data_IF_819570548438
#
_entry.id   IF_819570548438
#
_cell.length_a   1.000
_cell.length_b   1.000
_cell.length_c   1.000
_cell.angle_alpha   90.00
_cell.angle_beta   90.00
_cell.angle_gamma   90.00
#
_symmetry.space_group_name_H-M   'P 1'
#
loop_
_entity.id
_entity.type
_entity.pdbx_description
1 polymer ?
#
# COMPACT_ATOMS: atom_id res chain seq x y z
N UNK A 1 -9.53 15.35 2.15
CA UNK A 1 -8.37 15.58 3.25
C UNK A 1 -7.00 14.69 2.87
N UNK A 2 -5.91 15.27 2.97
CA UNK A 2 -4.66 14.36 2.50
C UNK A 2 -4.19 13.30 3.36
N UNK A 3 -3.68 12.23 3.14
CA UNK A 3 -3.49 10.89 4.23
C UNK A 3 -2.10 10.29 3.83
N UNK A 4 -1.26 10.00 4.13
CA UNK A 4 -0.15 8.59 3.83
C UNK A 4 -0.47 7.28 4.51
N UNK A 5 -0.24 6.88 3.82
CA UNK A 5 -0.96 5.43 4.06
C UNK A 5 0.38 4.48 3.65
N UNK A 6 0.74 3.85 4.85
CA UNK A 6 2.20 2.47 4.66
C UNK A 6 1.42 1.37 5.07
N UNK A 7 2.11 0.58 3.70
CA UNK A 7 1.35 -1.20 3.59
C UNK A 7 2.52 -1.65 3.81
N UNK A 8 2.27 -3.28 4.12
CA UNK A 8 2.58 -4.37 4.07
C UNK A 8 2.08 -5.82 4.05
N UNK A 9 1.63 -6.14 2.86
CA UNK A 9 1.53 -7.40 2.81
C UNK A 9 2.13 -8.38 2.92
N UNK A 10 1.54 -9.55 3.57
CA UNK A 10 2.56 -10.36 4.10
C UNK A 10 1.37 -11.77 4.02
N UNK A 11 1.60 -12.21 3.03
CA UNK A 11 1.07 -13.85 3.04
C UNK A 11 1.94 -14.66 3.37
N UNK A 12 1.22 -15.29 3.68
CA UNK A 12 1.40 -16.76 4.67
C UNK A 12 1.89 -17.82 3.91
N UNK A 13 2.51 -18.23 2.86
CA UNK A 13 2.68 -19.01 2.13
C UNK A 13 4.15 -18.74 1.28
N UNK A 14 5.26 -20.36 0.88
CA UNK A 14 6.30 -20.38 0.42
C UNK A 14 6.59 -19.34 -1.39
N UNK A 15 5.32 -19.54 -1.81
CA UNK A 15 5.49 -18.57 -3.02
C UNK A 15 4.86 -17.18 -2.64
N UNK A 16 4.79 -16.03 -2.13
CA UNK A 16 4.16 -15.34 -1.60
C UNK A 16 4.86 -13.71 -2.26
N UNK A 17 5.59 -13.70 -3.10
CA UNK A 17 5.90 -12.63 -3.95
C UNK A 17 5.82 -12.38 -4.91
N UNK A 18 4.83 -13.27 -5.26
CA UNK A 18 3.57 -12.44 -6.80
C UNK A 18 2.10 -12.18 -6.33
N UNK A 19 2.14 -11.96 -5.38
CA UNK A 19 0.70 -11.51 -4.81
C UNK A 19 1.29 -9.98 -4.21
N UNK A 20 2.36 -10.37 -3.60
CA UNK A 20 2.94 -8.35 -3.48
C UNK A 20 3.17 -8.11 -4.39
N UNK A 21 3.93 -8.49 -5.38
CA UNK A 21 3.99 -7.62 -6.84
C UNK A 21 3.04 -7.41 -7.70
N UNK A 22 2.11 -8.05 -7.48
CA UNK A 22 0.53 -7.76 -8.00
C UNK A 22 -0.18 -6.79 -7.48
N UNK A 23 -0.03 -6.69 -5.81
CA UNK A 23 -0.14 -5.49 -5.54
C UNK A 23 0.18 -4.23 -6.02
N UNK A 24 1.70 -4.53 -5.45
CA UNK A 24 2.18 -3.01 -5.72
C UNK A 24 2.24 -2.91 -7.24
N UNK A 25 2.23 -3.34 -8.24
CA UNK A 25 1.39 -3.10 -9.33
C UNK A 25 0.44 -2.32 -10.05
N UNK A 26 -0.63 -2.88 -9.24
CA UNK A 26 -1.94 -2.29 -8.98
C UNK A 26 -1.67 -0.53 -8.44
N UNK A 27 -1.15 -0.78 -7.22
CA UNK A 27 -0.86 0.66 -6.48
C UNK A 27 -0.14 1.59 -7.39
N UNK A 28 0.71 1.02 -7.86
CA UNK A 28 1.76 1.99 -8.93
C UNK A 28 0.50 2.65 -10.51
N UNK A 29 -0.25 1.63 -10.80
CA UNK A 29 -1.38 1.75 -11.77
C UNK A 29 -2.47 2.66 -11.39
N UNK A 30 -2.43 3.15 -9.68
CA UNK A 30 -3.36 4.07 -9.47
C UNK A 30 -2.36 5.41 -9.37
N UNK A 31 -3.74 6.96 -9.97
CA UNK A 31 -3.00 7.92 -10.07
C UNK A 31 -2.15 8.73 -9.28
N UNK A 32 -2.19 7.58 -7.76
CA UNK A 32 -1.82 8.42 -6.86
C UNK A 32 -0.23 8.41 -6.54
N UNK A 33 0.16 9.36 -5.72
CA UNK A 33 1.62 9.07 -5.46
C UNK A 33 1.97 8.06 -4.66
N UNK A 34 2.67 6.88 -5.20
CA UNK A 34 3.34 5.97 -4.30
C UNK A 34 4.54 5.67 -4.46
N UNK A 35 5.48 5.31 -3.14
CA UNK A 35 7.00 5.61 -2.60
C UNK A 35 7.11 4.02 -2.84
N UNK A 36 8.23 3.12 -2.63
CA UNK A 36 8.46 1.72 -2.35
C UNK A 36 9.95 1.66 -1.48
N UNK A 37 10.06 1.05 -0.76
CA UNK A 37 11.08 0.65 -0.08
C UNK A 37 11.54 -0.80 0.58
N UNK A 38 12.14 -1.60 0.92
CA UNK A 38 12.47 -2.86 1.32
C UNK A 38 11.56 -3.37 2.21
N UNK A 39 10.81 -2.31 3.07
CA UNK A 39 9.93 -3.46 4.31
C UNK A 39 8.64 -2.55 4.05
N UNK A 40 8.17 -1.56 3.42
CA UNK A 40 6.84 -1.26 2.63
C UNK A 40 6.38 -0.39 1.34
N UNK A 41 5.16 -0.30 1.29
CA UNK A 41 5.01 0.75 0.45
C UNK A 41 3.71 2.23 0.79
N UNK A 42 4.46 2.48 0.47
CA UNK A 42 3.58 4.08 0.78
C UNK A 42 2.91 4.28 -0.47
N UNK A 43 1.31 5.06 -0.09
CA UNK A 43 0.53 5.80 -0.89
C UNK A 43 -0.07 7.24 -0.05
N UNK A 44 0.11 7.89 -1.31
CA UNK A 44 -0.52 9.79 -0.31
C UNK A 44 -1.65 9.73 -1.76
N UNK A 45 -2.12 10.93 -1.27
CA UNK A 45 -3.18 11.01 -1.94
C UNK A 45 -4.59 11.90 -0.87
N UNK A 46 -5.87 12.01 -1.56
CA UNK A 46 -6.74 12.50 -0.99
C UNK A 46 -7.40 11.18 -0.49
N UNK A 47 -8.07 11.28 0.85
CA UNK A 47 -8.46 10.11 1.76
C UNK A 47 -9.55 9.31 0.68
N UNK A 48 -10.89 10.02 0.17
CA UNK A 48 -11.64 9.23 -0.61
C UNK A 48 -11.22 8.75 -1.69
N UNK A 49 -9.89 8.94 -2.55
CA UNK A 49 -9.46 8.72 -3.76
C UNK A 49 -8.66 7.36 -3.07
N UNK A 50 -7.56 7.53 -1.81
CA UNK A 50 -6.39 6.67 -1.24
C UNK A 50 -7.60 5.49 -0.99
N UNK A 51 -8.40 5.74 -0.31
CA UNK A 51 -9.38 4.39 0.21
C UNK A 51 -10.47 3.77 -0.38
N UNK A 52 -10.65 4.43 -1.65
CA UNK A 52 -10.99 4.03 -2.98
C UNK A 52 -10.46 2.96 -3.32
N UNK A 53 -9.11 3.18 -3.86
CA UNK A 53 -8.16 2.49 -4.36
C UNK A 53 -7.45 1.11 -3.24
N UNK A 54 -7.58 1.32 -2.32
CA UNK A 54 -7.19 0.77 -1.38
C UNK A 54 -8.04 -0.66 -1.14
N UNK A 55 -9.31 0.24 -1.31
CA UNK A 55 -10.05 -0.90 -0.98
C UNK A 55 -10.43 -1.71 -1.90
N UNK A 56 -10.48 -1.63 -3.57
CA UNK A 56 -10.59 -2.50 -4.84
C UNK A 56 -9.27 -3.30 -4.30
N UNK A 57 -7.59 -2.91 -4.10
CA UNK A 57 -6.80 -3.81 -4.34
C UNK A 57 -6.42 -4.31 -3.53
N UNK A 58 -6.72 -4.44 -2.12
CA UNK A 58 -6.91 -5.08 -1.27
C UNK A 58 -7.94 -6.18 -0.98
N UNK A 59 -8.83 -6.19 -1.55
CA UNK A 59 -9.50 -7.37 -2.04
C UNK A 59 -8.83 -7.74 -2.51
N UNK A 60 -9.02 -7.28 -4.02
CA UNK A 60 -8.17 -8.38 -5.40
C UNK A 60 -6.72 -8.72 -4.05
N UNK A 61 -6.11 -8.48 -3.85
CA UNK A 61 -4.91 -8.79 -2.96
C UNK A 61 -5.30 -10.45 -1.55
N UNK A 62 -6.23 -10.29 -1.16
CA UNK A 62 -5.93 -11.06 -0.16
C UNK A 62 -7.33 -12.59 -1.50
N UNK A 63 -7.84 -12.14 -2.24
CA UNK A 63 -8.04 -13.11 -3.34
C UNK A 63 -7.31 -13.89 -3.94
N UNK A 64 -6.15 -13.44 -4.07
CA UNK A 64 -4.85 -14.24 -4.45
C UNK A 64 -4.18 -14.55 -3.53
N UNK A 65 -4.62 -15.14 -2.25
CA UNK A 65 -3.49 -15.44 -1.40
C UNK A 65 -4.60 -16.41 -0.45
N UNK A 66 -4.08 -17.66 0.17
CA UNK A 66 -5.18 -18.49 0.81
C UNK A 66 -4.98 -18.15 2.42
N UNK A 67 -3.72 -17.56 2.67
CA UNK A 67 -3.78 -16.94 4.73
C UNK A 67 -2.39 -15.86 4.37
N UNK A 68 -2.78 -15.30 5.17
CA UNK A 68 -2.04 -13.53 4.94
C UNK A 68 -2.59 -12.82 5.89
N UNK A 69 -1.91 -11.38 6.18
CA UNK A 69 -2.32 -10.74 7.05
C UNK A 69 -1.61 -9.50 5.83
N UNK A 70 -2.78 -7.91 5.86
CA UNK A 70 -1.85 -6.81 5.61
C UNK A 70 -1.63 -5.75 7.02
N UNK A 71 -0.71 -5.22 6.88
CA UNK A 71 -0.53 -4.13 8.28
C UNK A 71 -0.43 -3.18 7.31
N UNK A 72 -1.81 -2.07 7.97
CA UNK A 72 -1.79 -0.75 7.56
C UNK A 72 -1.74 0.22 8.60
N UNK A 73 -1.22 1.56 8.35
CA UNK A 73 -0.86 2.61 9.25
C UNK A 73 -1.30 3.92 8.48
N UNK A 74 -2.32 4.55 8.47
CA UNK A 74 -2.86 5.72 8.27
C UNK A 74 -2.01 6.93 9.11
N UNK A 75 -1.74 8.61 8.42
CA UNK A 75 -1.32 9.22 9.07
C UNK A 75 -1.73 10.43 8.34
N UNK A 76 -2.73 11.24 9.24
CA UNK A 76 -3.74 12.57 8.96
C UNK A 76 -3.09 13.47 8.63
N UNK A 77 -2.08 13.69 6.91
CA UNK A 77 -1.24 14.29 6.85
C UNK A 77 -0.52 13.95 5.43
N UNK A 78 0.01 14.98 4.57
CA UNK A 78 0.38 14.49 3.59
C UNK A 78 2.18 14.39 3.89
N UNK A 79 2.90 13.30 3.92
CA UNK A 79 4.58 13.26 4.18
C UNK A 79 5.22 12.74 3.19
N UNK A 80 4.97 12.78 1.71
CA UNK A 80 5.24 12.58 0.88
C UNK A 80 7.04 12.70 0.48
N UNK A 81 7.37 14.04 1.06
CA UNK A 81 8.48 14.97 0.81
C UNK A 81 8.86 14.68 2.15
N UNK A 82 8.88 13.51 3.35
CA UNK A 82 9.81 13.85 4.69
C UNK A 82 11.44 13.56 3.96
N UNK A 83 11.90 14.60 4.53
CA UNK A 83 13.39 14.27 4.33
C UNK A 83 13.65 14.64 6.37
N UNK A 84 15.17 13.28 6.66
CA UNK A 84 15.35 13.70 8.11
C UNK A 84 16.37 14.86 7.88
N UNK A 85 16.24 15.67 8.78
CA UNK A 85 16.97 16.93 9.49
C UNK A 85 17.97 17.16 10.27
N UNK A 86 18.61 15.94 10.50
CA UNK A 86 19.51 15.88 11.26
C UNK A 86 20.78 15.21 10.71
#
# INVERSE_FOLDING_TARGET
MKISVELTLTPLQDDFEPAIIHFIKKLRASKLKVLENPLSTQVYGEYDEVMKVLSEEIKEAFELIEKGLLYMKIVKSDRHDYEPHF
#
